data_IF_767784279271
#
_entry.id   IF_767784279271
#
_cell.length_a   1.000
_cell.length_b   1.000
_cell.length_c   1.000
_cell.angle_alpha   90.00
_cell.angle_beta   90.00
_cell.angle_gamma   90.00
#
_symmetry.space_group_name_H-M   'P 1'
#
loop_
_entity.id
_entity.type
_entity.pdbx_description
1 polymer ?
#
# COMPACT_ATOMS: atom_id res chain seq x y z
N UNK A 1 12.27 4.03 -9.23
CA UNK A 1 12.72 3.11 -7.81
C UNK A 1 13.72 2.38 -7.58
N UNK A 2 14.02 2.04 -8.66
CA UNK A 2 15.45 1.36 -9.29
C UNK A 2 16.92 1.78 -8.96
N UNK A 3 17.10 3.34 -8.58
CA UNK A 3 18.06 3.95 -8.26
C UNK A 3 17.92 3.96 -6.99
N UNK A 4 17.21 3.74 -5.95
CA UNK A 4 16.85 4.02 -5.21
C UNK A 4 16.66 2.60 -3.96
N UNK A 5 16.34 1.90 -4.50
CA UNK A 5 15.72 0.38 -3.22
C UNK A 5 16.65 -0.39 -4.51
N UNK A 6 17.43 -1.12 -3.70
CA UNK A 6 18.30 -1.93 -4.12
C UNK A 6 17.34 -3.22 -4.73
N UNK A 7 18.20 -3.96 -5.92
CA UNK A 7 17.26 -5.35 -6.24
C UNK A 7 17.66 -6.48 -5.49
N UNK A 8 19.11 -6.40 -4.62
CA UNK A 8 19.70 -7.59 -3.98
C UNK A 8 18.96 -7.99 -2.38
N UNK A 9 18.55 -7.31 -1.90
CA UNK A 9 17.45 -6.69 -0.72
C UNK A 9 16.23 -7.52 -0.60
N UNK A 10 16.88 -8.57 0.21
CA UNK A 10 15.03 -9.31 0.67
C UNK A 10 14.21 -8.30 2.26
N UNK A 11 13.63 -7.86 2.40
CA UNK A 11 12.90 -7.61 3.32
C UNK A 11 11.71 -8.85 3.96
N UNK A 12 11.58 -8.90 5.37
CA UNK A 12 10.58 -9.55 5.61
C UNK A 12 8.91 -8.33 5.51
N UNK A 13 9.04 -7.50 5.75
CA UNK A 13 7.86 -6.07 5.79
C UNK A 13 8.02 -4.80 5.21
N UNK A 14 7.33 -4.76 4.61
CA UNK A 14 6.70 -3.35 3.94
C UNK A 14 6.04 -2.55 4.98
N UNK A 15 5.50 -1.66 4.81
CA UNK A 15 4.59 -0.87 5.88
C UNK A 15 4.31 0.51 5.19
N UNK A 16 3.27 0.52 4.61
CA UNK A 16 2.76 1.78 4.22
C UNK A 16 1.73 2.63 4.97
N UNK A 17 1.53 3.83 5.48
CA UNK A 17 0.64 4.72 5.94
C UNK A 17 0.70 6.08 5.27
N UNK A 18 -0.71 5.82 4.62
CA UNK A 18 -0.56 7.00 3.36
C UNK A 18 -1.95 8.12 3.65
N UNK A 19 -1.73 8.76 2.75
CA UNK A 19 -2.20 10.35 3.19
C UNK A 19 -1.38 11.61 3.68
N UNK A 20 -2.04 12.63 4.63
CA UNK A 20 -1.05 13.24 5.23
C UNK A 20 0.21 13.41 6.07
N UNK A 21 0.74 14.15 6.46
CA UNK A 21 1.60 13.65 8.12
C UNK A 21 0.66 14.46 9.07
N UNK A 22 0.27 13.84 10.09
CA UNK A 22 -0.48 15.01 11.08
C UNK A 22 0.07 16.12 12.09
N UNK A 23 -0.49 17.24 12.07
CA UNK A 23 -0.12 18.33 12.68
C UNK A 23 1.08 18.56 11.17
N UNK A 24 1.16 18.57 10.08
CA UNK A 24 2.29 18.98 8.61
C UNK A 24 1.36 19.93 8.33
N UNK A 25 1.78 20.47 7.18
CA UNK A 25 1.13 20.54 5.93
C UNK A 25 0.16 19.82 4.92
N UNK A 26 -1.30 19.53 5.65
CA UNK A 26 -2.31 18.86 4.54
C UNK A 26 -2.16 18.74 2.88
N UNK A 27 -1.38 19.88 2.65
CA UNK A 27 -1.32 19.91 0.93
C UNK A 27 -0.28 18.70 0.32
N UNK A 28 0.22 18.47 1.20
CA UNK A 28 1.61 17.32 1.53
C UNK A 28 0.90 16.08 2.29
N UNK A 29 0.54 15.34 0.34
CA UNK A 29 0.03 14.35 0.49
C UNK A 29 0.92 13.07 -0.15
N UNK A 30 0.74 11.95 -0.02
CA UNK A 30 0.67 10.56 -0.72
C UNK A 30 0.61 10.77 -2.08
N UNK A 31 0.45 10.06 -3.05
CA UNK A 31 -0.10 10.24 -4.54
C UNK A 31 -0.64 8.66 -5.06
N UNK A 32 -1.27 8.54 -5.94
CA UNK A 32 -1.77 6.75 -6.56
C UNK A 32 -0.69 6.91 -7.25
N UNK A 33 -0.13 7.61 -7.77
CA UNK A 33 0.72 7.21 -9.01
C UNK A 33 2.16 6.58 -8.49
N UNK A 34 2.39 7.50 -7.12
CA UNK A 34 3.57 7.37 -6.86
C UNK A 34 3.43 6.08 -5.96
N UNK A 35 2.46 5.96 -5.22
CA UNK A 35 2.26 4.75 -4.39
C UNK A 35 2.41 3.26 -5.16
N UNK A 36 1.84 3.78 -6.36
CA UNK A 36 1.55 2.24 -7.24
C UNK A 36 3.38 1.95 -7.57
N UNK A 37 4.41 3.17 -7.84
CA UNK A 37 5.56 2.18 -8.02
C UNK A 37 6.20 2.12 -6.97
N UNK A 38 5.74 2.52 -6.08
CA UNK A 38 6.12 2.35 -4.56
C UNK A 38 6.05 0.56 -4.16
N UNK A 39 4.86 0.17 -4.44
CA UNK A 39 4.28 -1.14 -4.45
C UNK A 39 4.97 -2.08 -5.54
N UNK A 40 4.97 -1.62 -6.72
CA UNK A 40 6.00 -2.17 -7.40
C UNK A 40 7.25 -2.69 -7.10
N UNK A 41 8.00 -1.45 -6.93
CA UNK A 41 9.60 -1.90 -5.42
C UNK A 41 9.47 -2.80 -4.37
N UNK A 42 8.04 -2.70 -3.69
CA UNK A 42 7.96 -3.30 -2.62
C UNK A 42 7.96 -4.97 -2.15
N UNK A 43 7.38 -5.35 -3.80
CA UNK A 43 6.75 -6.57 -4.31
C UNK A 43 7.81 -7.25 -4.55
N UNK A 44 9.19 -6.54 -5.21
CA UNK A 44 10.35 -7.00 -6.53
C UNK A 44 10.99 -7.50 -4.82
N UNK A 45 11.10 -6.68 -3.54
CA UNK A 45 12.34 -6.83 -2.90
C UNK A 45 11.70 -7.51 -1.44
N UNK A 46 10.36 -7.78 -1.19
CA UNK A 46 9.67 -8.73 -0.49
C UNK A 46 10.14 -9.87 -0.37
N UNK A 47 10.98 -10.79 0.47
CA UNK A 47 11.23 -12.23 0.76
C UNK A 47 10.07 -13.24 0.49
N UNK A 48 9.90 -14.28 -0.06
CA UNK A 48 8.45 -15.38 0.28
C UNK A 48 8.48 -15.46 2.18
N UNK A 49 7.31 -15.49 2.75
CA UNK A 49 6.42 -15.11 3.79
C UNK A 49 6.71 -13.79 4.20
N UNK A 50 6.69 -12.92 3.31
CA UNK A 50 6.61 -11.62 4.13
C UNK A 50 5.52 -10.95 3.57
N UNK A 51 5.60 -9.81 4.17
CA UNK A 51 4.29 -8.71 4.17
C UNK A 51 4.49 -7.63 3.84
N UNK A 52 3.43 -6.64 3.08
CA UNK A 52 3.44 -5.54 2.45
C UNK A 52 1.78 -5.26 3.52
N UNK A 53 1.90 -4.52 4.21
CA UNK A 53 0.98 -3.24 5.10
C UNK A 53 0.47 -1.98 4.89
N UNK A 54 -0.30 -1.79 4.01
CA UNK A 54 -0.78 -0.25 3.52
C UNK A 54 -2.16 -0.29 4.55
N UNK A 55 -1.93 1.25 4.85
CA UNK A 55 -3.18 2.03 5.90
C UNK A 55 -3.45 3.13 4.77
N UNK A 56 -4.56 2.82 4.32
CA UNK A 56 -5.14 4.42 3.46
C UNK A 56 -6.34 4.90 4.18
N UNK A 57 -6.18 6.36 3.98
CA UNK A 57 -6.64 6.99 4.60
C UNK A 57 -7.67 7.96 3.10
N UNK A 58 -9.43 7.41 3.18
CA UNK A 58 -9.90 7.48 1.83
C UNK A 58 -10.89 9.28 2.26
N UNK A 59 -10.36 9.74 3.54
CA UNK A 59 -11.39 10.99 3.86
C UNK A 59 -10.79 12.41 3.38
N UNK A 60 -9.32 12.31 2.78
CA UNK A 60 -9.00 13.54 2.00
C UNK A 60 -9.10 13.96 0.18
N UNK A 61 -8.79 14.41 0.19
CA UNK A 61 -8.59 14.68 -1.74
C UNK A 61 -7.22 14.04 -1.87
N UNK A 62 -7.63 13.02 -3.08
CA UNK A 62 -7.18 12.07 -3.58
C UNK A 62 -6.89 10.83 -2.74
N UNK A 63 -7.28 10.64 -1.66
CA UNK A 63 -7.35 9.36 -0.82
C UNK A 63 -8.24 8.32 -1.35
N UNK A 64 -9.14 8.66 -1.75
CA UNK A 64 -10.19 7.49 -2.78
C UNK A 64 -9.64 7.12 -3.66
N UNK A 65 -9.48 7.45 -4.44
CA UNK A 65 -8.54 7.64 -5.84
C UNK A 65 -6.86 6.55 -5.45
N UNK A 66 -6.26 7.23 -4.51
CA UNK A 66 -5.10 6.08 -4.26
C UNK A 66 -5.43 4.97 -3.43
N UNK A 67 -6.46 4.81 -2.78
CA UNK A 67 -7.44 3.39 -2.54
C UNK A 67 -7.46 2.53 -3.59
N UNK A 68 -8.27 2.96 -4.69
CA UNK A 68 -9.09 2.19 -5.60
C UNK A 68 -7.94 1.86 -6.05
N UNK A 69 -6.77 2.47 -6.56
CA UNK A 69 -5.31 2.11 -6.96
C UNK A 69 -4.71 0.74 -6.27
N UNK A 70 -4.81 1.12 -5.13
CA UNK A 70 -3.96 -0.17 -4.04
C UNK A 70 -5.09 -1.10 -4.09
N UNK A 71 -6.33 -1.25 -4.56
CA UNK A 71 -7.18 -2.40 -4.20
C UNK A 71 -7.09 -3.03 -5.94
N UNK A 72 -6.81 -2.33 -6.85
CA UNK A 72 -6.56 -2.69 -8.38
C UNK A 72 -5.51 -3.41 -8.57
N UNK A 73 -4.12 -2.72 -7.91
CA UNK A 73 -3.05 -3.36 -7.73
C UNK A 73 -3.31 -5.00 -7.02
N UNK A 74 -3.66 -4.93 -5.61
CA UNK A 74 -3.55 -5.87 -4.98
C UNK A 74 -4.85 -7.24 -5.77
N UNK A 75 -5.39 -6.48 -6.70
CA UNK A 75 -6.42 -7.90 -7.46
C UNK A 75 -5.56 -8.64 -8.18
N UNK A 76 -4.39 -8.02 -8.73
CA UNK A 76 -3.98 -8.64 -10.21
C UNK A 76 -3.21 -9.20 -9.81
N UNK A 77 -2.37 -9.18 -8.95
CA UNK A 77 -1.56 -10.27 -7.85
C UNK A 77 -2.19 -12.21 -8.34
N UNK A 78 -1.21 -12.72 -8.55
CA UNK A 78 -1.43 -13.93 -9.00
C UNK A 78 -1.66 -14.91 -7.53
N UNK A 79 -2.98 -15.64 -7.50
CA UNK A 79 -3.52 -16.25 -6.14
C UNK A 79 -2.24 -17.31 -5.76
N UNK A 80 -1.58 -18.22 -6.93
CA UNK A 80 -0.44 -19.27 -6.41
C UNK A 80 0.96 -18.27 -5.40
N UNK A 81 1.04 -17.14 -5.91
CA UNK A 81 1.76 -16.81 -4.96
C UNK A 81 1.43 -15.18 -3.90
N UNK A 82 0.72 -14.60 -4.24
CA UNK A 82 0.05 -14.13 -3.18
C UNK A 82 -1.37 -14.72 -2.51
N UNK A 83 -1.24 -13.84 -0.82
CA UNK A 83 -2.74 -13.69 -0.75
C UNK A 83 -2.70 -12.39 -0.20
N UNK A 84 -4.02 -11.71 -0.65
CA UNK A 84 -4.45 -10.18 -0.24
C UNK A 84 -5.88 -10.33 0.52
N UNK A 85 -5.53 -9.47 1.34
CA UNK A 85 -6.82 -8.94 2.47
C UNK A 85 -7.19 -7.44 2.43
N UNK A 86 -8.37 -7.57 2.47
CA UNK A 86 -9.06 -6.13 2.96
C UNK A 86 -9.68 -6.24 4.38
N UNK A 87 -9.14 -5.63 5.17
CA UNK A 87 -10.22 -4.67 6.15
C UNK A 87 -10.92 -3.73 6.73
N UNK A 88 -11.82 -3.46 6.52
CA UNK A 88 -12.64 -1.80 6.60
C UNK A 88 -13.76 -2.04 8.22
N UNK A 89 -13.94 -0.66 8.21
CA UNK A 89 -14.68 -0.74 9.43
C UNK A 89 -16.35 -0.15 9.29
N UNK A 90 -16.97 -1.34 9.07
CA UNK A 90 -18.69 -1.53 8.89
C UNK A 90 -19.32 0.13 9.08
N UNK A 91 -18.89 0.60 10.19
CA UNK A 91 -19.78 1.66 10.50
C UNK A 91 -19.42 2.86 10.61
N UNK A 92 -17.82 2.90 9.74
CA UNK A 92 -17.25 4.08 10.12
C UNK A 92 -16.88 4.55 8.28
N UNK A 93 -17.58 4.68 7.12
CA UNK A 93 -17.58 5.05 5.96
C UNK A 93 -16.09 5.37 5.63
N UNK A 94 -15.63 6.85 6.38
CA UNK A 94 -14.58 7.20 6.21
C UNK A 94 -13.31 6.75 7.26
N UNK A 95 -13.43 5.70 7.85
CA UNK A 95 -12.37 5.38 8.14
C UNK A 95 -11.23 4.84 7.51
N UNK A 96 -10.01 4.44 7.87
CA UNK A 96 -9.03 4.33 7.14
C UNK A 96 -9.43 2.77 7.02
N UNK A 97 -9.00 2.27 5.41
CA UNK A 97 -8.87 1.09 5.42
C UNK A 97 -7.60 0.50 4.91
N UNK A 98 -7.41 -0.98 5.69
CA UNK A 98 -6.41 -1.95 5.60
C UNK A 98 -7.03 -2.87 4.53
N UNK A 99 -5.31 -2.40 4.22
CA UNK A 99 -5.07 -4.04 3.01
C UNK A 99 -3.01 -4.46 3.27
N UNK A 100 -3.96 -5.83 3.28
CA UNK A 100 -2.35 -6.81 3.45
C UNK A 100 -2.11 -7.73 2.36
N UNK A 101 -0.75 -7.94 1.87
CA UNK A 101 -0.49 -8.74 0.65
C UNK A 101 0.72 -9.43 1.31
N UNK A 102 -0.02 -10.85 1.50
CA UNK A 102 1.05 -11.57 2.18
C UNK A 102 1.66 -12.30 0.83
N UNK A 103 3.25 -12.33 0.43
CA UNK A 103 3.86 -12.79 -0.43
C UNK A 103 3.95 -14.65 0.41
N UNK A 104 3.84 -15.38 -0.49
CA UNK A 104 3.58 -17.05 -0.27
C UNK A 104 5.44 -17.51 0.00
#
# INVERSE_FOLDING_TARGET
MEDIVPNDVAVRLVAFNLGYLPGGDKKIITRSETTELALEAAKRILAPGGLISIVTYVGHPGGREEFEKIEEFASRLPVEGWNCCKLHTLNRPLAPMLIFLFKR
#
